data_IF_344057791934
#
_entry.id   IF_344057791934
#
_cell.length_a   1.000
_cell.length_b   1.000
_cell.length_c   1.000
_cell.angle_alpha   90.00
_cell.angle_beta   90.00
_cell.angle_gamma   90.00
#
_symmetry.space_group_name_H-M   'P 1'
#
loop_
_entity.id
_entity.type
_entity.pdbx_description
1 polymer ?
#
# COMPACT_ATOMS: atom_id res chain seq x y z
N UNK A 1 -11.28 3.99 -3.10
CA UNK A 1 -11.80 3.58 -1.81
C UNK A 1 -10.73 4.60 -1.21
N UNK A 2 -11.01 5.22 0.45
CA UNK A 2 -10.21 6.02 1.37
C UNK A 2 -9.23 5.37 2.14
N UNK A 3 -8.07 5.67 2.56
CA UNK A 3 -7.06 4.79 2.80
C UNK A 3 -7.53 4.33 4.82
N UNK A 4 -8.67 5.29 5.29
CA UNK A 4 -9.18 4.56 6.80
C UNK A 4 -9.84 3.65 6.33
N UNK A 5 -10.79 3.82 4.92
CA UNK A 5 -11.48 2.09 4.62
C UNK A 5 -10.71 0.97 4.99
N UNK A 6 -9.40 1.22 4.07
CA UNK A 6 -8.38 0.63 4.01
C UNK A 6 -7.91 -0.19 5.69
N UNK A 7 -7.63 0.36 6.29
CA UNK A 7 -7.27 0.79 7.30
C UNK A 7 -7.92 -0.72 8.44
N UNK A 8 -9.66 0.01 8.17
CA UNK A 8 -11.12 -0.48 9.16
C UNK A 8 -10.70 -1.97 8.03
N UNK A 9 -11.00 -2.14 7.30
CA UNK A 9 -11.23 -3.62 6.53
C UNK A 9 -10.12 -4.32 6.69
N UNK A 10 -8.55 -4.29 6.76
CA UNK A 10 -7.42 -4.91 7.24
C UNK A 10 -7.67 -4.77 8.50
N UNK A 11 -8.26 -4.21 9.52
CA UNK A 11 -7.38 -4.00 10.90
C UNK A 11 -6.39 -3.76 11.10
N UNK A 12 -5.52 -2.80 10.44
CA UNK A 12 -4.61 -2.47 9.93
C UNK A 12 -3.96 -1.35 11.25
N UNK A 13 -2.71 -1.08 11.55
CA UNK A 13 -2.35 -0.13 12.20
C UNK A 13 -1.88 0.92 11.57
N UNK A 14 -1.97 2.29 11.53
CA UNK A 14 -1.14 3.34 11.38
C UNK A 14 0.37 3.56 11.57
N UNK A 15 1.19 2.84 10.59
CA UNK A 15 2.63 3.52 10.95
C UNK A 15 2.93 4.83 10.92
N UNK A 16 2.51 5.70 9.95
CA UNK A 16 2.90 7.26 9.77
C UNK A 16 1.78 7.70 8.72
N UNK A 17 1.62 9.04 8.99
CA UNK A 17 0.50 9.10 8.06
C UNK A 17 -0.87 9.28 8.38
N UNK A 18 -1.54 9.72 9.92
CA UNK A 18 -2.61 9.39 10.25
C UNK A 18 -3.23 10.65 9.98
N UNK A 19 -2.76 11.86 9.38
CA UNK A 19 -3.44 13.45 8.69
C UNK A 19 -3.59 12.88 7.31
N UNK A 20 -3.60 11.47 6.88
CA UNK A 20 -3.38 11.09 5.48
C UNK A 20 -4.97 10.09 5.05
N UNK A 21 -5.11 10.04 6.10
CA UNK A 21 -6.07 8.71 5.83
C UNK A 21 -7.69 9.28 4.87
N UNK A 22 -7.90 10.88 5.46
CA UNK A 22 -8.99 10.80 3.82
C UNK A 22 -8.65 10.85 2.83
N UNK A 23 -7.13 10.37 2.55
CA UNK A 23 -6.75 10.78 0.66
C UNK A 23 -7.35 9.42 -0.07
N UNK A 24 -7.32 9.70 -0.75
CA UNK A 24 -7.99 8.42 -1.99
C UNK A 24 -6.75 7.55 -2.40
N UNK A 25 -7.65 6.23 -2.85
CA UNK A 25 -6.74 5.42 -3.53
C UNK A 25 -7.77 4.50 -4.58
N UNK A 26 -7.18 4.23 -6.21
CA UNK A 26 -8.10 4.04 -6.72
C UNK A 26 -7.96 2.63 -7.23
N UNK A 27 -6.51 2.13 -7.37
CA UNK A 27 -6.44 0.62 -7.69
C UNK A 27 -5.92 0.24 -6.14
N UNK A 28 -5.44 -1.26 -6.11
CA UNK A 28 -4.81 -1.98 -5.78
C UNK A 28 -3.44 -2.90 -6.46
N UNK A 29 -1.97 -2.96 -5.72
CA UNK A 29 -0.92 -3.94 -6.44
C UNK A 29 -0.49 -4.56 -5.42
N UNK A 30 -0.81 -6.05 -5.45
CA UNK A 30 0.06 -6.94 -4.17
C UNK A 30 0.97 -7.70 -4.77
N UNK A 31 2.51 -7.43 -4.35
CA UNK A 31 3.37 -7.76 -5.28
C UNK A 31 4.46 -7.42 -4.20
N UNK A 32 5.66 -8.50 -3.71
CA UNK A 32 7.01 -8.54 -3.27
C UNK A 32 8.09 -7.79 -4.15
N UNK A 33 7.91 -7.81 -5.61
CA UNK A 33 8.78 -7.87 -6.84
C UNK A 33 8.50 -6.18 -7.30
N UNK A 34 9.62 -5.40 -6.84
CA UNK A 34 9.16 -3.98 -7.17
C UNK A 34 8.98 -3.82 -8.26
N UNK A 35 10.10 -4.81 -9.38
CA UNK A 35 10.04 -4.64 -10.93
C UNK A 35 8.65 -4.74 -11.44
N UNK A 36 7.59 -5.50 -10.97
CA UNK A 36 6.48 -5.94 -10.90
C UNK A 36 5.48 -4.86 -10.85
N UNK A 37 5.45 -3.87 -9.83
CA UNK A 37 5.44 -3.14 -9.69
C UNK A 37 5.38 -1.78 -10.60
N UNK A 38 6.89 -1.74 -10.76
CA UNK A 38 7.12 -0.40 -11.86
C UNK A 38 6.37 -0.82 -13.54
N UNK A 39 6.38 -1.87 -13.47
CA UNK A 39 5.88 -2.21 -14.65
C UNK A 39 4.19 -2.26 -15.03
N UNK A 40 3.61 -2.44 -13.91
CA UNK A 40 2.13 -2.48 -14.20
C UNK A 40 1.14 -1.80 -13.53
N UNK A 41 1.42 -0.69 -12.17
CA UNK A 41 0.77 0.41 -11.85
C UNK A 41 0.66 1.19 -12.33
N UNK A 42 -0.26 1.70 -12.88
CA UNK A 42 -0.53 3.29 -13.58
C UNK A 42 -1.37 4.04 -13.02
N UNK A 43 -2.50 4.03 -12.00
CA UNK A 43 -2.86 4.70 -11.27
C UNK A 43 -3.04 5.23 -9.78
N UNK A 44 -3.17 5.98 -9.36
CA UNK A 44 -2.79 5.68 -7.59
C UNK A 44 -3.35 4.64 -7.00
N UNK A 45 -2.54 3.85 -6.84
CA UNK A 45 -3.30 2.46 -6.23
C UNK A 45 -2.12 2.15 -4.91
N UNK A 46 -2.88 1.32 -4.19
CA UNK A 46 -2.34 1.05 -2.77
C UNK A 46 -1.37 -0.27 -3.07
N UNK A 47 -0.32 -0.48 -2.58
CA UNK A 47 0.75 -1.59 -2.57
C UNK A 47 1.25 -2.17 -1.00
N UNK A 48 0.55 -3.49 -1.60
CA UNK A 48 0.42 -4.31 -0.53
C UNK A 48 1.20 -5.45 -0.74
N UNK A 49 2.47 -5.40 0.45
CA UNK A 49 3.74 -6.26 0.43
C UNK A 49 4.19 -6.67 1.64
N UNK A 50 5.09 -7.61 1.91
CA UNK A 50 5.72 -7.93 2.78
C UNK A 50 6.96 -7.88 2.32
N UNK A 51 7.73 -7.12 1.80
CA UNK A 51 9.11 -6.80 1.16
C UNK A 51 9.52 -5.62 2.35
N UNK A 52 10.20 -5.75 2.78
CA UNK A 52 10.71 -4.41 4.01
C UNK A 52 12.04 -3.98 3.78
N UNK A 53 11.79 -3.52 2.85
CA UNK A 53 13.37 -2.38 2.85
C UNK A 53 13.31 -0.90 1.86
N UNK A 54 13.35 -0.25 1.91
CA UNK A 54 13.87 1.12 1.38
C UNK A 54 13.59 1.84 -0.06
N UNK A 55 13.78 0.95 -0.78
CA UNK A 55 13.24 0.44 -1.91
C UNK A 55 11.68 0.16 -2.88
N UNK A 56 11.28 -0.48 -1.21
CA UNK A 56 9.61 -0.45 -1.59
C UNK A 56 9.02 1.09 -1.45
N UNK A 57 9.65 2.03 -0.87
CA UNK A 57 8.99 3.27 -0.60
C UNK A 57 9.88 4.38 -1.91
N UNK A 58 10.86 4.06 -2.04
CA UNK A 58 11.59 5.14 -3.44
C UNK A 58 10.24 3.85 -4.83
N UNK A 59 10.09 3.15 -4.69
CA UNK A 59 8.64 2.76 -5.67
C UNK A 59 8.00 3.28 -5.82
N UNK A 60 7.35 3.42 -4.68
CA UNK A 60 5.79 3.97 -4.27
C UNK A 60 6.13 5.50 -4.91
N UNK A 61 7.04 5.96 -4.39
CA UNK A 61 7.30 7.68 -4.79
C UNK A 61 7.26 8.00 -5.91
N UNK A 62 8.22 6.78 -6.73
CA UNK A 62 8.08 6.70 -8.13
C UNK A 62 7.02 6.52 -8.88
N UNK A 63 6.25 5.64 -8.52
CA UNK A 63 4.93 5.42 -8.72
C UNK A 63 3.66 6.21 -8.70
N UNK A 64 3.83 7.30 -7.87
CA UNK A 64 2.93 8.39 -7.20
C UNK A 64 2.01 7.37 -6.12
N UNK A 65 2.33 6.51 -5.76
CA UNK A 65 1.51 5.43 -4.57
C UNK A 65 1.31 6.45 -3.32
N UNK A 66 0.24 6.74 -2.87
CA UNK A 66 0.11 6.93 -1.45
C UNK A 66 0.32 6.27 -0.46
N UNK A 67 0.07 5.29 -0.17
CA UNK A 67 -0.58 4.04 0.68
C UNK A 67 0.42 3.21 0.74
N UNK A 68 0.87 2.73 1.54
CA UNK A 68 1.91 0.70 1.45
C UNK A 68 1.07 0.15 2.81
N UNK A 69 0.74 -1.09 2.46
CA UNK A 69 0.24 -1.96 3.34
C UNK A 69 1.62 -2.97 3.71
N UNK A 70 1.54 -3.14 4.82
CA UNK A 70 3.13 -3.98 4.93
C UNK A 70 1.96 -5.24 5.75
N UNK A 71 1.93 -6.40 5.29
CA UNK A 71 1.56 -7.97 5.29
C UNK A 71 2.01 -8.65 6.02
N UNK A 72 1.12 -9.53 7.07
CA UNK A 72 1.63 -10.61 7.96
C UNK A 72 2.52 -9.87 9.11
N UNK A 73 2.03 -9.15 9.50
CA UNK A 73 2.65 -8.00 10.55
C UNK A 73 4.11 -7.87 10.67
N UNK A 74 4.10 -7.50 9.24
CA UNK A 74 5.83 -7.12 9.13
C UNK A 74 5.80 -5.36 9.62
N UNK A 75 6.66 -5.43 9.76
CA UNK A 75 6.35 -3.73 9.97
C UNK A 75 8.31 -3.06 9.88
N UNK A 76 7.89 -2.03 9.28
CA UNK A 76 8.57 -1.11 8.34
C UNK A 76 10.17 -0.41 10.24
N UNK A 77 11.13 -0.81 9.38
CA UNK A 77 12.51 0.29 10.38
C UNK A 77 12.34 1.43 10.09
N UNK A 78 12.78 2.31 11.22
CA UNK A 78 13.02 3.72 11.30
C UNK A 78 13.35 4.45 9.85
N UNK A 79 14.22 3.86 9.41
CA UNK A 79 14.41 4.52 8.42
C UNK A 79 13.66 3.85 7.12
N UNK A 80 12.77 3.32 6.98
CA UNK A 80 11.73 3.28 5.78
C UNK A 80 10.25 4.35 5.91
N UNK A 81 10.18 4.49 7.62
CA UNK A 81 9.48 5.11 8.46
C UNK A 81 9.25 6.69 7.67
N UNK A 82 11.18 7.11 8.19
CA UNK A 82 11.26 8.27 8.06
C UNK A 82 11.24 8.64 6.15
N UNK A 83 11.89 7.72 5.97
CA UNK A 83 11.64 8.02 4.09
C UNK A 83 10.38 8.05 3.68
N UNK A 84 9.59 7.22 4.10
CA UNK A 84 7.70 7.55 3.91
C UNK A 84 7.34 9.25 4.31
N UNK A 85 7.67 9.37 5.09
CA UNK A 85 7.40 10.68 5.82
C UNK A 85 8.18 11.92 5.18
N UNK A 86 9.22 11.69 4.42
CA UNK A 86 9.80 12.21 3.51
C UNK A 86 8.84 12.46 2.34
N UNK A 87 8.11 11.20 1.89
CA UNK A 87 7.70 11.12 0.44
C UNK A 87 5.95 11.43 0.54
N UNK A 88 5.70 11.70 1.98
CA UNK A 88 4.03 12.06 1.87
C UNK A 88 3.43 10.35 1.94
N UNK A 89 4.31 9.58 2.52
CA UNK A 89 3.63 8.16 1.85
C UNK A 89 2.97 7.69 3.34
N UNK A 90 1.38 7.28 3.71
CA UNK A 90 0.99 6.36 4.52
C UNK A 90 1.28 4.98 4.81
N UNK A 91 1.73 4.38 5.56
CA UNK A 91 2.51 3.27 5.77
C UNK A 91 1.11 2.97 6.97
N UNK A 92 0.52 1.69 6.33
CA UNK A 92 0.18 0.60 7.55
C UNK A 92 0.52 -0.63 7.52
N UNK A 93 0.35 -1.25 8.54
CA UNK A 93 0.56 -2.43 8.73
C UNK A 93 -0.76 -3.44 9.09
N UNK A 94 -0.66 -4.79 8.64
CA UNK A 94 -1.63 -5.59 8.78
C UNK A 94 -0.96 -6.92 9.12
N UNK A 95 -1.94 -7.91 10.45
CA UNK A 95 -1.61 -9.31 10.33
C UNK A 95 -1.73 -10.12 9.49
N UNK A 96 -2.69 -9.59 8.35
CA UNK A 96 -3.37 -10.36 7.47
C UNK A 96 -2.49 -11.09 6.83
N UNK A 97 -2.41 -12.08 6.01
CA UNK A 97 -1.27 -12.60 4.66
C UNK A 97 -1.67 -11.71 3.68
N UNK A 98 -1.29 -12.03 2.14
CA UNK A 98 -0.93 -11.29 1.24
C UNK A 98 -2.26 -11.72 0.58
N UNK A 99 -2.51 -12.91 0.67
CA UNK A 99 -3.88 -13.16 -0.34
C UNK A 99 -4.97 -12.91 0.23
N UNK A 100 -5.37 -12.96 1.71
CA UNK A 100 -6.22 -11.96 2.48
C UNK A 100 -6.77 -10.76 2.30
N UNK A 101 -5.38 -9.95 2.37
CA UNK A 101 -5.70 -8.36 2.43
C UNK A 101 -6.02 -8.40 1.18
N UNK A 102 -5.63 -8.85 -0.37
CA UNK A 102 -5.55 -8.49 -1.37
C UNK A 102 -7.03 -8.78 -1.32
N UNK A 103 -7.93 -10.20 -1.33
CA UNK A 103 -9.05 -10.50 -1.53
C UNK A 103 -9.90 -9.82 -0.75
N UNK A 104 -9.69 -8.90 0.52
CA UNK A 104 -10.78 -8.42 1.19
C UNK A 104 -10.92 -7.17 0.47
N UNK A 105 -9.92 -6.20 0.07
CA UNK A 105 -9.67 -5.12 -0.33
C UNK A 105 -10.57 -5.04 -2.17
N UNK A 106 -10.45 -6.02 -2.73
CA UNK A 106 -10.90 -6.51 -4.16
C UNK A 106 -12.23 -6.95 -3.94
N UNK A 107 -12.82 -7.80 -2.74
CA UNK A 107 -14.32 -7.84 -2.61
C UNK A 107 -15.30 -6.76 -2.36
N UNK A 108 -14.45 -5.74 -1.90
CA UNK A 108 -14.92 -4.64 -1.16
C UNK A 108 -14.82 -3.29 -2.57
N UNK A 109 -14.43 -3.85 -3.71
CA UNK A 109 -14.36 -2.71 -4.44
C UNK A 109 -12.99 -2.53 -5.33
N UNK A 110 -11.75 -2.40 -4.53
CA UNK A 110 -10.65 -2.03 -5.31
C UNK A 110 -9.97 -2.86 -5.92
N UNK A 111 -10.12 -2.94 -6.80
CA UNK A 111 -9.70 -3.83 -8.11
C UNK A 111 -8.24 -2.96 -8.53
N UNK A 112 -7.78 -4.21 -9.41
CA UNK A 112 -6.68 -3.98 -9.99
C UNK A 112 -6.24 -3.13 -11.09
N UNK A 113 -5.44 -2.40 -12.05
CA UNK A 113 -5.56 -1.65 -12.48
C UNK A 113 -6.46 -2.03 -14.17
N UNK A 114 -7.49 -0.83 -14.35
CA UNK A 114 -8.65 -1.35 -15.17
C UNK A 114 -7.83 -1.66 -16.50
N UNK A 115 -8.00 -2.99 -17.21
CA UNK A 115 -7.78 -3.05 -18.79
C UNK A 115 -8.96 -2.12 -19.59
N UNK A 116 -8.14 -1.34 -20.42
CA UNK A 116 -8.88 -0.50 -21.51
C UNK A 116 -8.95 -1.66 -22.65
N UNK A 117 -10.48 -1.54 -22.63
CA UNK A 117 -10.77 -2.71 -23.76
C UNK A 117 -10.77 -1.31 -25.40
#
# INVERSE_FOLDING_TARGET
MKISTIRELLGADVVIGEDMLNEHVYSACGSDMMSDVLAYVKDQAVLLTGLVNTQVVRTAEMMDMRCIVFVRSKQPTPEIVELAKESGIVLLATPKRMYEACGILYSNGLVGNKVKE
#
